data_IF_992267773549
#
_entry.id   IF_992267773549
#
_cell.length_a   1.000
_cell.length_b   1.000
_cell.length_c   1.000
_cell.angle_alpha   90.00
_cell.angle_beta   90.00
_cell.angle_gamma   90.00
#
_symmetry.space_group_name_H-M   'P 1'
#
loop_
_entity.id
_entity.type
_entity.pdbx_description
1 polymer ?
#
# COMPACT_ATOMS: atom_id res chain seq x y z
N UNK A 1 -8.63 -10.27 2.16
CA UNK A 1 -7.81 -9.32 2.67
C UNK A 1 -9.30 -9.18 3.50
N UNK A 2 -8.08 -8.87 4.89
CA UNK A 2 -8.85 -8.09 6.20
C UNK A 2 -8.49 -6.56 6.32
N UNK A 3 -9.70 -5.76 6.20
CA UNK A 3 -9.84 -4.05 6.19
C UNK A 3 -10.06 -3.58 7.37
N UNK A 4 -11.32 -4.64 9.03
CA UNK A 4 -12.10 -4.38 9.65
C UNK A 4 -11.01 -4.58 10.91
N UNK A 5 -11.54 -4.75 11.87
CA UNK A 5 -10.99 -4.64 13.08
C UNK A 5 -11.04 -6.08 13.82
N UNK A 6 -10.53 -7.08 12.41
CA UNK A 6 -10.18 -8.37 13.21
C UNK A 6 -8.82 -8.43 13.60
N UNK A 7 -8.93 -9.49 14.62
CA UNK A 7 -8.30 -9.97 15.26
C UNK A 7 -6.89 -11.01 14.91
N UNK A 8 -5.55 -11.06 15.15
CA UNK A 8 -4.94 -12.08 14.76
C UNK A 8 -5.59 -13.41 14.22
N UNK A 9 -6.44 -13.84 15.25
CA UNK A 9 -7.00 -15.00 15.71
C UNK A 9 -8.15 -15.18 14.87
N UNK A 10 -9.12 -14.03 14.64
CA UNK A 10 -10.16 -13.82 13.53
C UNK A 10 -9.66 -14.51 12.03
N UNK A 11 -8.45 -13.65 11.94
CA UNK A 11 -7.51 -13.49 10.62
C UNK A 11 -8.02 -14.92 10.14
N UNK A 12 -6.90 -15.63 11.51
CA UNK A 12 -5.99 -16.87 11.19
C UNK A 12 -7.94 -18.36 11.17
N UNK A 13 -8.68 -18.14 11.61
CA UNK A 13 -9.99 -18.40 12.09
C UNK A 13 -10.66 -18.73 10.30
N UNK A 14 -10.90 -17.25 10.01
CA UNK A 14 -11.39 -17.59 8.28
C UNK A 14 -10.43 -17.68 7.11
N UNK A 15 -9.17 -17.59 7.41
CA UNK A 15 -8.36 -18.51 6.48
C UNK A 15 -8.26 -19.81 6.49
N UNK A 16 -9.11 -20.66 7.22
CA UNK A 16 -9.15 -22.03 7.32
C UNK A 16 -7.56 -22.22 8.06
N UNK A 17 -7.47 -21.53 9.01
CA UNK A 17 -6.53 -22.04 10.24
C UNK A 17 -5.32 -22.15 9.00
N UNK A 18 -4.97 -21.47 7.94
CA UNK A 18 -4.08 -20.94 7.51
C UNK A 18 -4.28 -21.87 5.95
N UNK A 19 -4.87 -22.24 5.68
CA UNK A 19 -5.65 -23.21 4.27
C UNK A 19 -5.60 -22.10 3.31
N UNK A 20 -5.54 -20.85 3.70
CA UNK A 20 -5.63 -19.72 2.48
C UNK A 20 -4.71 -18.90 2.97
N UNK A 21 -3.93 -18.28 2.50
CA UNK A 21 -3.10 -17.12 2.73
C UNK A 21 -3.93 -15.48 2.30
N UNK A 22 -3.51 -15.00 3.16
CA UNK A 22 -4.25 -13.51 3.43
C UNK A 22 -3.82 -12.15 3.57
N UNK A 23 -3.76 -11.05 3.18
CA UNK A 23 -3.38 -10.10 3.06
C UNK A 23 -4.15 -8.94 4.73
N UNK A 24 -3.41 -8.86 5.17
CA UNK A 24 -3.77 -7.59 6.37
C UNK A 24 -3.99 -6.34 6.21
N UNK A 25 -4.46 -5.16 6.07
CA UNK A 25 -4.61 -3.83 5.98
C UNK A 25 -4.51 -3.09 7.43
N UNK A 26 -3.33 -2.03 7.26
CA UNK A 26 -3.02 -1.12 8.26
C UNK A 26 -3.26 0.33 7.89
N UNK A 27 -4.36 0.52 8.48
CA UNK A 27 -4.61 1.89 8.19
C UNK A 27 -3.90 2.64 9.02
N UNK A 28 -3.23 3.83 7.89
CA UNK A 28 -2.09 4.39 7.90
C UNK A 28 -2.74 5.87 8.36
N UNK A 29 -2.82 6.87 9.16
CA UNK A 29 -3.47 8.01 10.12
C UNK A 29 -2.79 9.05 8.96
N UNK A 30 -3.25 9.94 7.99
CA UNK A 30 -3.19 10.70 7.23
C UNK A 30 -2.07 12.23 8.36
N UNK A 31 -1.34 12.72 7.82
CA UNK A 31 -0.47 13.34 8.63
C UNK A 31 0.13 12.98 9.42
N UNK A 32 0.88 13.98 10.58
CA UNK A 32 1.61 13.64 11.70
C UNK A 32 1.35 12.00 12.39
N UNK A 33 -0.11 11.76 12.48
CA UNK A 33 -0.85 10.85 12.93
C UNK A 33 0.14 8.99 12.48
N UNK A 34 0.46 9.30 10.99
CA UNK A 34 1.14 8.50 10.51
C UNK A 34 2.68 7.69 11.04
N UNK A 35 3.78 9.24 11.81
CA UNK A 35 4.79 8.58 12.69
C UNK A 35 4.67 8.06 14.15
N UNK A 36 3.04 8.11 14.24
CA UNK A 36 2.84 7.34 15.59
C UNK A 36 1.88 6.08 15.59
N UNK A 37 1.75 5.55 14.51
CA UNK A 37 1.98 3.71 14.21
C UNK A 37 2.23 3.34 13.87
N UNK A 38 2.30 1.87 14.75
CA UNK A 38 2.80 1.31 15.51
C UNK A 38 3.27 -0.08 14.12
N UNK A 39 3.99 0.34 13.52
CA UNK A 39 3.79 -0.51 12.26
C UNK A 39 4.70 -1.61 12.23
N UNK A 40 5.50 -1.51 13.16
CA UNK A 40 6.77 -2.73 13.65
C UNK A 40 5.74 -4.26 14.72
N UNK A 41 5.31 -3.30 15.78
CA UNK A 41 4.43 -4.39 16.49
C UNK A 41 3.67 -4.68 15.58
N UNK A 42 2.42 -4.26 14.98
CA UNK A 42 1.48 -4.42 13.98
C UNK A 42 1.94 -5.62 12.96
N UNK A 43 2.73 -5.30 12.80
CA UNK A 43 3.31 -6.27 11.47
C UNK A 43 3.65 -7.81 11.97
N UNK A 44 4.95 -7.94 13.64
CA UNK A 44 4.49 -8.75 14.16
C UNK A 44 3.41 -9.20 14.66
N UNK A 45 2.03 -8.91 15.37
CA UNK A 45 1.49 -8.76 15.66
C UNK A 45 -0.04 -10.20 14.35
N UNK A 46 0.54 -9.87 13.40
CA UNK A 46 -0.08 -10.14 12.09
C UNK A 46 0.57 -10.72 11.49
N UNK A 47 2.06 -11.62 12.02
CA UNK A 47 3.47 -11.83 11.18
C UNK A 47 2.60 -13.36 10.46
N UNK A 48 1.12 -14.25 10.57
CA UNK A 48 0.60 -14.75 9.73
C UNK A 48 0.43 -14.52 8.66
N UNK A 49 -0.11 -13.41 8.13
CA UNK A 49 -0.13 -12.56 7.10
C UNK A 49 0.84 -12.80 6.13
N UNK A 50 0.32 -13.20 4.82
CA UNK A 50 1.18 -13.31 3.66
C UNK A 50 1.91 -11.42 3.65
N UNK A 51 1.30 -10.63 3.94
CA UNK A 51 1.88 -9.31 3.63
C UNK A 51 0.60 -8.37 4.24
N UNK A 52 1.64 -7.29 4.73
CA UNK A 52 0.92 -6.11 5.46
C UNK A 52 0.45 -5.07 4.16
N UNK A 53 -0.71 -4.81 4.15
CA UNK A 53 -1.12 -3.78 3.51
C UNK A 53 -1.33 -2.49 3.95
N UNK A 54 -0.76 -1.43 3.79
CA UNK A 54 -0.36 -0.28 3.89
C UNK A 54 -1.41 0.30 3.48
N UNK A 55 -2.49 1.27 3.81
CA UNK A 55 -3.79 1.78 3.39
C UNK A 55 -3.67 3.25 4.08
N UNK A 56 -4.28 4.67 3.24
CA UNK A 56 -4.14 6.05 3.99
C UNK A 56 -5.08 5.61 4.48
N UNK A 57 -5.70 5.97 5.89
CA UNK A 57 -6.93 5.83 6.23
C UNK A 57 -7.42 7.00 6.63
N UNK A 58 -8.67 7.64 5.79
CA UNK A 58 -9.14 8.10 5.36
C UNK A 58 -10.73 8.09 6.26
N UNK A 59 -11.14 9.05 6.40
CA UNK A 59 -12.19 8.95 7.56
C UNK A 59 -13.71 8.93 6.96
N UNK A 60 -13.63 9.12 5.66
CA UNK A 60 -14.75 9.01 4.50
C UNK A 60 -14.84 7.58 3.63
N UNK A 61 -14.91 6.63 3.55
CA UNK A 61 -15.49 5.71 2.28
C UNK A 61 -15.49 6.93 0.99
N UNK A 62 -14.07 6.51 0.42
CA UNK A 62 -14.37 7.44 -1.06
C UNK A 62 -12.84 7.56 -1.39
N UNK A 63 -11.80 7.10 -2.10
CA UNK A 63 -10.32 7.54 -2.43
C UNK A 63 -10.18 8.90 -2.35
N UNK A 64 -9.80 9.41 -1.23
CA UNK A 64 -9.71 10.95 -1.46
C UNK A 64 -8.33 11.41 -2.41
N UNK A 65 -8.06 9.79 -3.03
CA UNK A 65 -6.58 10.43 -3.47
C UNK A 65 -5.08 11.13 -2.93
N UNK A 66 -5.55 10.80 -1.80
CA UNK A 66 -4.30 11.08 -1.04
C UNK A 66 -3.65 10.27 -0.31
N UNK A 67 -1.99 10.16 -0.93
CA UNK A 67 -1.47 9.32 0.09
C UNK A 67 -0.88 9.77 1.21
N UNK A 68 -0.52 8.73 2.40
CA UNK A 68 0.16 9.19 3.33
C UNK A 68 1.29 9.38 3.50
N UNK A 69 2.36 9.97 4.56
CA UNK A 69 3.78 10.43 4.23
C UNK A 69 4.62 9.54 4.51
N UNK A 70 4.78 8.72 3.46
CA UNK A 70 5.96 7.54 3.34
C UNK A 70 7.18 7.30 4.54
N UNK A 71 7.50 9.16 4.49
CA UNK A 71 9.13 9.01 5.57
C UNK A 71 8.27 8.97 6.54
N UNK A 72 7.28 8.98 7.29
CA UNK A 72 6.64 8.98 8.52
C UNK A 72 6.78 7.37 8.95
N UNK A 73 7.26 6.56 8.38
CA UNK A 73 6.96 4.83 8.73
C UNK A 73 8.56 4.71 9.03
N UNK A 74 8.74 3.40 9.82
CA UNK A 74 9.99 2.92 10.31
C UNK A 74 10.90 2.89 9.84
N UNK A 75 12.17 2.82 9.69
CA UNK A 75 13.93 2.53 8.44
C UNK A 75 13.70 1.52 8.25
N UNK A 76 13.10 0.28 9.21
CA UNK A 76 12.99 -1.40 9.20
C UNK A 76 11.78 -1.76 9.42
N UNK A 77 11.39 -2.33 8.73
CA UNK A 77 10.10 -3.65 8.71
C UNK A 77 10.41 -4.62 8.22
N UNK A 78 10.28 -6.14 9.29
CA UNK A 78 10.48 -7.25 8.94
C UNK A 78 9.46 -7.83 8.34
N UNK A 79 8.82 -7.13 7.44
CA UNK A 79 7.35 -7.58 6.78
C UNK A 79 7.43 -7.65 5.47
N UNK A 80 7.08 -8.49 4.91
CA UNK A 80 6.22 -8.40 2.96
C UNK A 80 5.32 -7.15 3.36
N UNK A 81 5.53 -6.44 2.60
CA UNK A 81 4.26 -5.17 2.26
C UNK A 81 4.05 -4.54 0.92
N UNK A 82 2.84 -3.93 1.34
CA UNK A 82 1.68 -3.93 -0.04
C UNK A 82 1.52 -2.02 0.24
N UNK A 83 1.54 -1.75 -0.59
CA UNK A 83 1.71 0.32 -0.98
C UNK A 83 0.55 0.27 -1.40
N UNK A 84 -0.68 0.81 -0.65
CA UNK A 84 -1.63 1.02 -1.31
C UNK A 84 -2.34 2.35 -0.72
N UNK A 85 -3.63 3.00 -0.77
CA UNK A 85 -3.78 4.36 -0.57
C UNK A 85 -3.51 5.47 -1.12
N UNK A 86 -4.58 6.27 -2.39
CA UNK A 86 -3.64 7.36 -3.14
C UNK A 86 -2.66 7.23 -3.91
N UNK A 87 -2.48 6.41 -4.18
CA UNK A 87 -1.25 6.01 -5.16
C UNK A 87 -2.07 6.00 -7.04
N UNK A 88 -1.53 6.41 -7.73
CA UNK A 88 -1.24 6.71 -9.19
C UNK A 88 -0.05 7.06 -9.82
N UNK A 89 -0.21 6.96 -10.90
CA UNK A 89 1.22 7.28 -11.69
C UNK A 89 2.42 8.27 -11.30
N UNK A 90 1.74 9.35 -11.09
CA UNK A 90 2.18 10.58 -10.87
C UNK A 90 3.45 10.00 -9.60
N UNK A 91 2.96 9.22 -8.33
CA UNK A 91 3.94 9.26 -6.97
C UNK A 91 4.03 7.76 -6.27
N UNK A 92 3.72 6.61 -7.44
CA UNK A 92 4.08 5.49 -7.32
C UNK A 92 5.76 5.06 -7.61
N UNK A 93 6.45 5.99 -7.83
CA UNK A 93 7.65 5.34 -8.16
C UNK A 93 8.03 5.87 -6.91
N UNK A 94 7.90 7.31 -6.33
CA UNK A 94 8.65 7.79 -5.09
C UNK A 94 7.93 7.07 -3.84
N UNK A 95 6.66 6.48 -4.20
CA UNK A 95 6.48 5.57 -3.05
C UNK A 95 7.51 3.96 -2.77
N UNK A 96 7.62 3.74 -3.98
CA UNK A 96 8.48 2.67 -3.96
C UNK A 96 10.03 2.68 -3.86
N UNK A 97 10.41 3.71 -4.05
CA UNK A 97 11.70 4.11 -3.65
C UNK A 97 11.59 4.77 -2.20
N UNK A 98 10.86 5.33 -1.53
CA UNK A 98 11.05 5.59 0.22
C UNK A 98 10.64 4.39 0.73
N UNK A 99 9.80 2.86 0.26
CA UNK A 99 9.89 2.10 1.26
C UNK A 99 10.07 0.75 0.88
N UNK A 100 11.19 0.53 -0.40
CA UNK A 100 11.25 -0.61 -0.80
C UNK A 100 13.00 -0.99 0.13
N UNK A 101 13.86 -0.37 0.35
CA UNK A 101 14.52 -0.42 1.26
C UNK A 101 14.31 -0.67 3.18
N UNK A 102 13.22 -0.53 3.32
CA UNK A 102 12.69 -0.69 4.70
C UNK A 102 11.65 -1.79 4.75
N UNK A 103 11.67 -3.04 4.28
CA UNK A 103 11.26 -4.41 3.96
C UNK A 103 11.43 -5.20 3.31
N UNK A 104 11.14 -6.21 3.61
CA UNK A 104 11.34 -7.42 3.07
C UNK A 104 11.53 -7.77 1.85
N UNK A 105 10.09 -7.63 1.27
CA UNK A 105 9.59 -7.26 -0.17
C UNK A 105 8.15 -6.03 -0.20
N UNK A 106 8.35 -5.42 -1.26
CA UNK A 106 7.35 -4.43 -1.71
C UNK A 106 6.43 -5.09 -2.91
N UNK A 107 5.27 -4.61 -2.77
CA UNK A 107 4.27 -4.41 -3.63
C UNK A 107 3.66 -3.81 -3.63
N UNK A 108 2.74 -3.12 -4.66
CA UNK A 108 1.81 -1.72 -4.98
C UNK A 108 0.41 -2.14 -5.51
N UNK A 109 -0.54 -2.03 -4.49
CA UNK A 109 -1.73 -1.65 -5.24
C UNK A 109 -2.78 -0.13 -5.26
N UNK A 110 -3.06 -0.55 -6.48
CA UNK A 110 -3.87 0.89 -6.67
C UNK A 110 -5.15 0.33 -7.79
N UNK A 111 -6.13 1.29 -6.62
CA UNK A 111 -7.63 1.73 -7.49
C UNK A 111 -8.13 2.56 -7.97
N UNK A 112 -8.59 3.84 -7.67
CA UNK A 112 -8.77 4.95 -7.92
C UNK A 112 -7.62 5.42 -8.91
N UNK A 113 -6.70 5.69 -8.54
CA UNK A 113 -5.69 6.41 -8.99
C UNK A 113 -5.29 5.78 -10.89
N UNK A 114 -5.78 4.53 -11.21
CA UNK A 114 -5.98 4.50 -12.57
C UNK A 114 -7.60 4.35 -13.08
N UNK A 115 -8.57 5.39 -12.59
CA UNK A 115 -9.73 5.62 -12.86
C UNK A 115 -9.78 6.68 -13.98
N UNK A 116 -10.91 6.46 -15.13
CA UNK A 116 -10.77 7.49 -15.86
C UNK A 116 -11.29 9.13 -15.15
N UNK A 117 -11.10 10.06 -15.72
CA UNK A 117 -11.51 11.18 -15.30
C UNK A 117 -13.02 11.50 -15.24
N UNK A 118 -13.89 11.86 -14.76
CA UNK A 118 -15.08 12.45 -14.76
C UNK A 118 -14.96 14.14 -15.05
N UNK A 119 -16.02 14.50 -16.05
CA UNK A 119 -16.39 15.56 -16.61
C UNK A 119 -16.65 16.66 -15.28
N UNK A 120 -16.13 17.86 -14.96
CA UNK A 120 -15.90 18.29 -13.65
C UNK A 120 -15.11 18.22 -12.43
N UNK A 121 -14.30 17.32 -12.50
CA UNK A 121 -13.36 17.16 -11.50
C UNK A 121 -13.82 15.15 -11.28
N UNK A 122 -12.59 14.98 -10.33
CA UNK A 122 -12.33 13.55 -10.32
C UNK A 122 -12.84 12.42 -10.72
N UNK A 123 -12.82 11.07 -10.26
CA UNK A 123 -12.72 10.00 -11.37
C UNK A 123 -14.27 9.11 -11.46
N UNK A 124 -14.59 8.64 -12.54
CA UNK A 124 -15.52 7.43 -12.89
C UNK A 124 -15.25 6.33 -11.87
N UNK A 125 -15.45 6.17 -10.92
CA UNK A 125 -15.48 5.25 -9.86
C UNK A 125 -15.52 3.69 -10.86
N UNK A 126 -14.67 3.05 -10.34
CA UNK A 126 -14.85 2.15 -11.29
C UNK A 126 -14.56 1.52 -12.59
N UNK A 127 -14.33 2.88 -13.20
CA UNK A 127 -14.27 2.68 -14.97
C UNK A 127 -12.81 3.08 -14.87
N UNK A 128 -12.50 1.78 -15.60
CA UNK A 128 -10.59 2.02 -15.70
C UNK A 128 -9.73 2.48 -16.72
N UNK A 129 -8.78 3.68 -16.80
CA UNK A 129 -8.21 3.78 -17.97
C UNK A 129 -7.40 3.04 -17.96
N UNK A 130 -7.16 2.72 -19.43
CA UNK A 130 -6.23 1.73 -19.64
C UNK A 130 -4.74 2.18 -19.69
N UNK A 131 -5.07 3.84 -19.95
CA UNK A 131 -3.57 4.46 -20.35
C UNK A 131 -2.99 5.07 -19.49
N UNK A 132 -3.67 5.34 -18.11
CA UNK A 132 -3.07 5.14 -16.49
C UNK A 132 -2.33 3.62 -16.31
N UNK A 133 -3.62 3.18 -16.67
CA UNK A 133 -2.51 1.52 -15.86
C UNK A 133 -1.56 1.50 -16.21
N UNK A 134 -1.22 1.40 -17.85
CA UNK A 134 -0.46 1.44 -18.28
C UNK A 134 1.09 2.41 -17.90
N UNK A 135 0.68 3.77 -17.29
CA UNK A 135 1.61 4.50 -17.16
C UNK A 135 1.69 4.24 -15.61
N UNK A 136 0.88 3.41 -14.74
CA UNK A 136 1.15 3.38 -13.56
C UNK A 136 2.32 1.69 -13.42
N UNK A 137 1.97 0.73 -14.63
CA UNK A 137 2.90 0.02 -14.36
C UNK A 137 4.77 0.37 -15.01
N UNK A 138 4.50 1.28 -16.22
CA UNK A 138 5.83 1.90 -16.31
C UNK A 138 6.52 2.94 -15.42
N UNK A 139 5.66 3.28 -14.51
CA UNK A 139 6.59 3.93 -13.23
C UNK A 139 7.42 3.06 -11.92
N UNK A 140 6.18 1.99 -11.74
CA UNK A 140 6.57 0.75 -11.12
C UNK A 140 7.85 0.30 -11.73
N UNK A 141 8.34 -0.34 -13.35
CA UNK A 141 8.99 -0.80 -13.82
C UNK A 141 10.65 0.50 -13.43
N UNK A 142 10.15 1.78 -13.53
CA UNK A 142 10.95 2.58 -13.82
C UNK A 142 11.71 2.74 -12.01
N UNK A 143 11.16 2.64 -11.67
CA UNK A 143 11.82 2.51 -10.26
C UNK A 143 12.27 1.38 -9.64
N UNK A 144 11.58 0.30 -10.18
CA UNK A 144 12.64 -0.90 -9.77
C UNK A 144 14.26 -1.23 -10.45
N UNK A 145 14.25 -0.40 -11.52
CA UNK A 145 15.15 -0.54 -12.44
C UNK A 145 16.45 0.84 -11.93
N UNK A 146 16.21 1.99 -11.07
CA UNK A 146 16.70 2.97 -10.39
C UNK A 146 17.16 2.05 -9.21
N UNK A 147 16.10 1.24 -7.98
CA UNK A 147 16.91 0.62 -6.88
C UNK A 147 17.94 -0.28 -7.64
N UNK A 148 17.68 -0.99 -8.08
CA UNK A 148 18.80 -2.46 -8.92
C UNK A 148 19.97 -1.52 -9.19
N UNK A 149 19.66 -0.59 -10.11
CA UNK A 149 21.50 0.25 -10.50
C UNK A 149 22.20 0.34 -9.09
N UNK A 150 21.24 1.21 -7.87
CA UNK A 150 21.78 1.32 -6.75
C UNK A 150 22.29 0.60 -6.20
N UNK A 151 22.32 -0.53 -6.02
CA UNK A 151 22.49 -2.22 -4.99
C UNK A 151 23.59 -2.51 -5.57
N UNK A 152 24.27 -2.34 -6.39
CA UNK A 152 25.76 -3.28 -7.44
C UNK A 152 27.14 -2.19 -7.11
N UNK A 153 26.95 -0.77 -6.49
CA UNK A 153 27.83 0.48 -5.96
C UNK A 153 28.41 -0.11 -4.28
#
# INVERSE_FOLDING_TARGET
QFHGDETPEDCWAASGQGARTFLRAARIPLGDGGARFPLVEYAQQFSRAQAILLDAHVEAYGGGGKAFNWSLLPPSVNAHLVLSGGLSPANVGDGILALRPRCTTLAVDVSSGVECDAPGGGTHKGIKDADKIQRFVAAVRAADEHLARNTHV
#
